data_IF_695186432390
#
_entry.id   IF_695186432390
#
_cell.length_a   1.000
_cell.length_b   1.000
_cell.length_c   1.000
_cell.angle_alpha   90.00
_cell.angle_beta   90.00
_cell.angle_gamma   90.00
#
_symmetry.space_group_name_H-M   'P 1'
#
loop_
_entity.id
_entity.type
_entity.pdbx_description
1 polymer ?
#
# COMPACT_ATOMS: atom_id res chain seq x y z
N UNK A 1 3.98 -14.88 -11.38
CA UNK A 1 4.28 -13.73 -11.07
C UNK A 1 3.24 -12.29 -11.47
N UNK A 2 3.67 -11.85 -12.63
CA UNK A 2 3.03 -10.93 -12.71
C UNK A 2 1.76 -10.97 -12.30
N UNK A 3 0.72 -11.47 -12.34
CA UNK A 3 -0.50 -11.98 -12.15
C UNK A 3 -0.89 -10.97 -9.93
N UNK A 4 0.44 -12.21 -9.49
CA UNK A 4 0.37 -11.86 -8.33
C UNK A 4 0.85 -10.20 -8.29
N UNK A 5 1.62 -9.31 -8.89
CA UNK A 5 2.14 -8.15 -9.15
C UNK A 5 0.41 -7.51 -9.22
N UNK A 6 -0.62 -7.76 -10.44
CA UNK A 6 -1.28 -7.51 -10.60
C UNK A 6 -2.76 -7.40 -9.87
N UNK A 7 -2.46 -8.39 -8.58
CA UNK A 7 -3.73 -8.66 -8.09
C UNK A 7 -3.09 -7.87 -6.41
N UNK A 8 -1.95 -7.65 -6.16
CA UNK A 8 -1.51 -6.69 -5.11
C UNK A 8 -2.04 -5.41 -5.47
N UNK A 9 -1.58 -4.63 -6.65
CA UNK A 9 -1.57 -3.68 -6.74
C UNK A 9 -3.08 -2.96 -7.12
N UNK A 10 -3.96 -4.10 -7.53
CA UNK A 10 -5.52 -3.75 -7.18
C UNK A 10 -6.40 -4.23 -6.52
N UNK A 11 -6.25 -5.32 -6.38
CA UNK A 11 -7.33 -6.33 -5.36
C UNK A 11 -6.76 -6.04 -3.90
N UNK A 12 -5.31 -6.42 -3.50
CA UNK A 12 -4.74 -6.49 -1.88
C UNK A 12 -4.64 -4.62 -1.85
N UNK A 13 -4.35 -3.45 -2.60
CA UNK A 13 -4.52 -2.38 -2.39
C UNK A 13 -5.65 -1.87 -1.70
N UNK A 14 -6.51 -2.73 -2.65
CA UNK A 14 -8.14 -1.58 -2.39
C UNK A 14 -8.48 -2.31 -0.78
N UNK A 15 -7.96 -3.65 -0.04
CA UNK A 15 -7.86 -3.79 1.21
C UNK A 15 -7.55 -3.00 2.41
N UNK A 16 -6.70 -2.96 1.74
CA UNK A 16 -5.39 -2.34 2.36
C UNK A 16 -5.89 -1.01 3.00
N UNK A 17 -6.58 -0.17 1.51
CA UNK A 17 -7.43 0.96 2.16
C UNK A 17 -8.37 0.93 2.75
N UNK A 18 -8.99 0.16 3.05
CA UNK A 18 -10.44 -0.55 3.56
C UNK A 18 -9.99 -0.52 4.98
N UNK A 19 -9.18 -1.86 5.10
CA UNK A 19 -8.53 -1.48 6.96
C UNK A 19 -8.05 0.04 7.43
N UNK A 20 -7.75 0.64 6.71
CA UNK A 20 -7.93 1.67 7.04
C UNK A 20 -8.59 2.75 7.25
N UNK A 21 -9.77 2.75 6.58
CA UNK A 21 -10.63 3.23 6.96
C UNK A 21 -11.47 4.05 5.99
N UNK A 22 -10.63 3.85 5.00
CA UNK A 22 -11.16 4.59 3.64
C UNK A 22 -12.53 3.35 2.60
N UNK A 23 -13.42 4.61 2.82
CA UNK A 23 -14.61 3.40 1.88
C UNK A 23 -13.77 3.46 0.16
N UNK A 24 -14.30 2.76 -0.64
CA UNK A 24 -14.25 2.83 -1.71
C UNK A 24 -15.74 2.66 -2.52
N UNK A 25 -16.14 3.15 -3.57
CA UNK A 25 -17.42 2.96 -3.87
C UNK A 25 -17.31 1.72 -5.09
N UNK A 26 -18.31 0.83 -5.25
CA UNK A 26 -18.22 0.61 -6.54
C UNK A 26 -17.83 0.55 -7.43
N UNK A 27 -18.13 1.93 -7.95
CA UNK A 27 -17.37 2.99 -9.30
C UNK A 27 -15.93 2.82 -9.16
N UNK A 28 -15.54 3.47 -7.97
CA UNK A 28 -14.34 3.42 -7.79
C UNK A 28 -13.39 2.18 -7.56
N UNK A 29 -14.21 1.00 -7.23
CA UNK A 29 -13.46 -0.47 -7.15
C UNK A 29 -13.25 -0.99 -9.12
N UNK A 30 -14.16 -0.42 -9.54
CA UNK A 30 -14.52 -0.92 -11.02
C UNK A 30 -13.49 -0.28 -11.78
N UNK A 31 -13.43 1.51 -11.90
CA UNK A 31 -11.96 1.94 -12.15
C UNK A 31 -11.18 1.29 -12.08
N UNK A 32 -10.76 0.75 -10.55
CA UNK A 32 -9.30 0.33 -10.40
C UNK A 32 -9.06 -1.09 -10.88
N UNK A 33 -9.97 -1.56 -11.13
CA UNK A 33 -9.62 -3.02 -12.03
C UNK A 33 -9.78 -2.99 -13.15
N UNK A 34 -10.29 -1.73 -14.02
CA UNK A 34 -10.36 -1.67 -15.34
C UNK A 34 -8.96 -0.94 -15.41
N UNK A 35 -8.36 0.16 -14.84
CA UNK A 35 -6.97 1.07 -14.71
C UNK A 35 -5.82 -0.38 -14.94
N UNK A 36 -6.47 -1.40 -13.89
CA UNK A 36 -5.04 -2.54 -13.61
C UNK A 36 -4.83 -3.56 -14.80
N UNK A 37 -6.20 -3.48 -15.54
CA UNK A 37 -6.54 -4.21 -16.47
C UNK A 37 -5.97 -4.37 -17.54
N UNK A 38 -5.82 -2.70 -17.62
CA UNK A 38 -5.30 -2.15 -18.85
C UNK A 38 -3.74 -2.03 -18.83
N UNK A 39 -3.49 -1.83 -17.83
CA UNK A 39 -1.62 -1.76 -17.59
C UNK A 39 -1.40 -3.55 -17.82
N UNK A 40 -1.87 -4.59 -16.84
CA UNK A 40 -1.48 -5.84 -17.12
C UNK A 40 -2.37 -5.93 -18.57
N UNK A 41 -2.75 -5.54 -19.47
CA UNK A 41 -2.46 -6.05 -20.88
C UNK A 41 -1.16 -5.51 -21.29
N UNK A 42 -0.82 -3.92 -21.22
CA UNK A 42 0.27 -3.35 -21.86
C UNK A 42 1.83 -4.08 -21.21
N UNK A 43 1.59 -4.94 -20.30
CA UNK A 43 2.96 -5.90 -19.67
C UNK A 43 2.81 -6.75 -20.22
N UNK A 44 1.82 -7.01 -20.97
CA UNK A 44 1.95 -8.98 -21.59
C UNK A 44 1.23 -9.73 -20.85
N UNK A 45 0.68 -9.63 -19.86
CA UNK A 45 -0.64 -10.27 -19.37
C UNK A 45 -1.76 -10.64 -20.61
N UNK A 46 -1.80 -12.12 -20.61
CA UNK A 46 -3.28 -12.41 -22.08
C UNK A 46 -4.16 -12.03 -21.01
N UNK A 47 -5.46 -11.13 -21.74
CA UNK A 47 -6.31 -10.75 -20.99
C UNK A 47 -7.43 -11.74 -20.63
N UNK A 48 -7.32 -13.18 -20.52
CA UNK A 48 -7.92 -14.19 -20.25
C UNK A 48 -7.75 -14.01 -18.26
N UNK A 49 -6.74 -13.39 -18.05
CA UNK A 49 -5.58 -13.80 -16.95
C UNK A 49 -6.18 -12.32 -16.43
N UNK A 50 -6.64 -11.43 -16.62
CA UNK A 50 -6.56 -10.13 -16.21
C UNK A 50 -8.16 -10.16 -15.47
N UNK A 51 -8.19 -10.11 -14.14
CA UNK A 51 -8.80 -9.89 -13.49
C UNK A 51 -10.44 -8.48 -14.07
N UNK A 52 -11.56 -8.57 -13.47
CA UNK A 52 -12.12 -7.70 -14.13
C UNK A 52 -13.00 -6.98 -12.76
N UNK A 53 -13.24 -8.08 -11.95
CA UNK A 53 -14.05 -7.68 -10.66
C UNK A 53 -13.15 -8.28 -9.39
N UNK A 54 -13.93 -8.01 -8.31
CA UNK A 54 -13.24 -8.58 -7.49
C UNK A 54 -13.14 -10.11 -6.93
N UNK A 55 -14.21 -10.55 -7.19
CA UNK A 55 -14.38 -11.75 -7.32
C UNK A 55 -13.52 -13.17 -7.85
N UNK A 56 -13.18 -12.71 -9.08
CA UNK A 56 -11.95 -12.94 -9.61
C UNK A 56 -10.71 -12.78 -9.44
N UNK A 57 -10.44 -11.66 -9.08
CA UNK A 57 -9.15 -10.94 -8.35
C UNK A 57 -9.01 -12.21 -7.17
N UNK A 58 -10.12 -12.45 -6.18
CA UNK A 58 -10.00 -13.18 -5.14
C UNK A 58 -9.66 -14.39 -5.16
N UNK A 59 -10.50 -14.87 -6.25
CA UNK A 59 -10.03 -16.65 -6.96
C UNK A 59 -8.49 -16.69 -7.24
N UNK A 60 -8.15 -15.56 -8.21
CA UNK A 60 -6.62 -15.53 -8.73
C UNK A 60 -5.96 -15.45 -7.55
N UNK A 61 -5.90 -14.93 -6.62
CA UNK A 61 -4.85 -14.61 -5.50
C UNK A 61 -5.19 -16.10 -4.75
N UNK A 62 -6.02 -16.88 -4.26
CA UNK A 62 -6.57 -17.80 -3.94
C UNK A 62 -5.26 -18.74 -4.66
N UNK A 63 -5.70 -19.09 -6.06
CA UNK A 63 -4.88 -19.99 -6.42
C UNK A 63 -3.67 -20.54 -6.48
N UNK A 64 -3.17 -18.56 -6.64
CA UNK A 64 -1.45 -18.06 -6.43
C UNK A 64 -1.08 -18.32 -5.08
N UNK A 65 -1.33 -18.15 -4.32
CA UNK A 65 -1.25 -18.85 -2.92
C UNK A 65 -1.00 -20.08 -2.44
N UNK A 66 -1.99 -20.70 -3.30
CA UNK A 66 -2.23 -22.34 -3.43
C UNK A 66 -0.83 -23.15 -3.72
N UNK A 67 -0.81 -22.30 -5.13
CA UNK A 67 1.08 -22.79 -5.46
C UNK A 67 2.47 -22.56 -5.38
N UNK A 68 2.41 -21.21 -4.34
CA UNK A 68 3.47 -20.46 -3.55
C UNK A 68 4.20 -21.72 -2.09
N UNK A 69 5.80 -21.36 -2.60
CA UNK A 69 6.14 -21.98 -1.47
C UNK A 69 6.23 -20.98 0.00
N UNK A 70 6.33 -21.81 0.91
CA UNK A 70 6.38 -20.49 2.66
C UNK A 70 7.33 -19.99 2.12
N UNK A 71 7.07 -18.67 2.38
CA UNK A 71 7.86 -17.50 2.62
C UNK A 71 9.24 -17.71 3.26
N UNK A 72 10.80 -17.97 2.97
CA UNK A 72 12.19 -18.40 3.40
C UNK A 72 12.66 -17.25 4.09
N UNK A 73 13.98 -17.49 4.19
CA UNK A 73 15.18 -16.54 5.16
C UNK A 73 15.27 -15.30 4.06
N UNK A 74 15.24 -15.09 2.80
CA UNK A 74 15.58 -14.15 2.24
C UNK A 74 14.11 -13.27 2.01
N UNK A 75 12.81 -13.75 2.21
CA UNK A 75 11.78 -13.33 2.46
C UNK A 75 11.83 -12.14 3.71
N UNK A 76 12.71 -13.56 4.72
CA UNK A 76 12.62 -12.34 5.68
C UNK A 76 13.92 -10.79 5.75
N UNK A 77 14.96 -11.79 4.42
CA UNK A 77 16.05 -10.52 4.59
C UNK A 77 15.57 -9.11 3.91
N UNK A 78 14.61 -9.47 3.22
CA UNK A 78 13.64 -8.50 2.30
C UNK A 78 12.89 -7.61 2.50
N UNK A 79 11.93 -8.40 3.88
CA UNK A 79 11.22 -7.58 4.89
C UNK A 79 11.74 -6.35 5.70
N UNK A 80 12.98 -7.21 6.49
CA UNK A 80 14.02 -6.28 6.94
C UNK A 80 14.55 -5.27 6.30
N UNK A 81 15.02 -5.58 5.60
CA UNK A 81 15.78 -4.32 4.24
C UNK A 81 14.73 -3.29 4.34
N UNK A 82 13.17 -3.72 3.76
CA UNK A 82 12.54 -2.42 3.30
C UNK A 82 12.18 -1.85 4.80
N UNK A 83 12.65 -2.48 5.73
CA UNK A 83 11.89 -1.87 7.24
C UNK A 83 13.28 -1.00 7.27
N UNK A 84 14.25 -1.33 7.39
CA UNK A 84 15.52 -0.90 7.81
C UNK A 84 15.79 0.73 6.76
N UNK A 85 15.18 0.47 5.28
CA UNK A 85 14.87 1.72 4.65
C UNK A 85 15.05 2.94 5.50
N UNK A 86 13.55 3.22 6.26
CA UNK A 86 13.18 4.28 7.11
C UNK A 86 14.21 4.72 7.78
N UNK A 87 15.39 4.41 8.09
CA UNK A 87 16.44 4.70 8.92
C UNK A 87 17.26 5.18 8.05
N UNK A 88 17.66 4.72 6.65
CA UNK A 88 18.06 5.19 5.50
C UNK A 88 18.09 7.00 4.95
N UNK A 89 16.61 7.19 5.37
CA UNK A 89 15.61 7.73 4.48
C UNK A 89 16.37 9.64 5.29
N UNK A 90 16.83 9.71 3.89
CA UNK A 90 17.61 11.82 4.16
C UNK A 90 16.82 12.29 4.25
N UNK A 91 15.33 12.51 3.57
CA UNK A 91 14.32 12.91 3.79
C UNK A 91 14.39 13.84 5.44
N UNK A 92 14.62 12.64 6.15
CA UNK A 92 14.43 13.31 8.05
C UNK A 92 15.71 13.36 8.10
N UNK A 93 16.09 14.62 8.63
CA UNK A 93 17.40 15.39 9.41
C UNK A 93 17.82 14.41 10.76
N UNK A 94 16.85 14.30 10.96
CA UNK A 94 16.56 13.72 12.81
C UNK A 94 16.77 12.02 13.06
N UNK A 95 17.48 11.64 13.36
CA UNK A 95 17.73 10.36 14.11
C UNK A 95 16.62 9.68 14.85
N UNK A 96 15.88 10.27 15.22
CA UNK A 96 14.78 10.48 16.47
C UNK A 96 13.75 10.21 15.38
N UNK A 97 13.55 11.05 14.43
CA UNK A 97 12.10 10.89 13.55
C UNK A 97 12.02 9.68 12.60
N UNK A 98 13.38 9.25 12.21
CA UNK A 98 13.54 7.88 11.23
C UNK A 98 13.47 6.65 11.56
N UNK A 99 13.43 7.05 13.16
CA UNK A 99 13.10 5.86 14.23
C UNK A 99 11.69 5.56 14.61
N UNK A 100 11.16 6.84 14.64
CA UNK A 100 9.59 7.10 14.84
C UNK A 100 9.28 6.34 13.73
N UNK A 101 9.38 6.95 12.52
CA UNK A 101 8.96 6.50 11.12
C UNK A 101 9.04 5.03 11.24
N UNK A 102 10.01 4.03 11.54
CA UNK A 102 10.40 2.93 11.32
C UNK A 102 9.53 2.48 12.30
N UNK A 103 8.90 2.56 13.81
CA UNK A 103 7.44 2.20 14.66
C UNK A 103 6.51 2.10 14.28
N UNK A 104 6.12 3.57 13.32
CA UNK A 104 5.07 3.75 13.06
C UNK A 104 5.08 3.12 11.57
N UNK A 105 6.17 2.29 10.59
CA UNK A 105 5.27 1.46 9.93
C UNK A 105 5.54 -0.42 10.45
N UNK A 106 6.03 -0.63 10.90
CA UNK A 106 6.27 -1.49 11.81
C UNK A 106 4.68 -1.99 12.41
N UNK A 107 4.10 -0.59 13.09
CA UNK A 107 2.63 -0.85 13.52
C UNK A 107 1.75 -0.93 12.47
N UNK A 108 2.44 -0.56 10.96
CA UNK A 108 1.19 -0.48 10.21
C UNK A 108 1.28 -1.63 9.26
N UNK A 109 2.03 -2.48 9.53
CA UNK A 109 2.61 -3.74 8.84
C UNK A 109 1.99 -4.71 9.84
N UNK A 110 1.83 -4.90 11.09
CA UNK A 110 0.99 -5.37 11.89
C UNK A 110 -0.50 -5.16 11.93
N UNK A 111 -0.76 -4.02 11.41
CA UNK A 111 -2.14 -4.15 11.15
C UNK A 111 -3.20 -4.41 9.92
N UNK A 112 -2.09 -4.26 8.82
CA UNK A 112 -2.65 -4.74 7.48
C UNK A 112 -2.43 -6.09 6.79
N UNK A 113 -0.92 -6.74 7.69
CA UNK A 113 -1.22 -8.07 7.39
C UNK A 113 -1.35 -8.60 8.65
N UNK A 114 -1.65 -10.05 8.60
CA UNK A 114 -2.01 -11.09 9.42
C UNK A 114 -1.06 -11.33 10.41
N UNK A 115 -1.24 -11.93 11.61
CA UNK A 115 -0.33 -12.29 12.65
C UNK A 115 1.07 -12.86 11.94
N UNK A 116 0.09 -14.29 11.67
CA UNK A 116 1.28 -14.98 10.98
C UNK A 116 1.90 -14.64 9.90
N UNK A 117 1.86 -14.07 8.78
CA UNK A 117 2.75 -13.32 8.07
C UNK A 117 3.77 -12.48 8.59
N UNK A 118 3.51 -10.95 9.43
CA UNK A 118 4.10 -10.60 10.60
C UNK A 118 5.43 -11.77 10.94
N UNK A 119 5.08 -12.60 11.24
CA UNK A 119 5.85 -13.72 12.15
C UNK A 119 6.76 -14.56 10.85
N UNK A 120 6.13 -15.09 10.22
CA UNK A 120 6.86 -15.25 8.90
C UNK A 120 8.01 -14.85 8.40
N UNK A 121 7.94 -13.30 8.41
CA UNK A 121 8.52 -12.31 7.49
C UNK A 121 9.93 -11.67 8.88
N UNK A 122 9.26 -12.44 10.20
CA UNK A 122 10.51 -11.82 11.23
C UNK A 122 10.04 -10.10 11.37
N UNK A 123 8.82 -9.44 11.15
CA UNK A 123 8.83 -8.41 11.43
C UNK A 123 8.44 -8.24 12.74
N UNK A 124 8.91 -7.26 13.70
CA UNK A 124 9.02 -7.28 15.07
C UNK A 124 7.79 -6.72 15.61
N UNK A 125 7.18 -6.87 16.99
CA UNK A 125 6.01 -6.55 17.49
C UNK A 125 6.09 -5.09 17.50
N UNK A 126 4.89 -4.22 17.09
CA UNK A 126 5.33 -2.83 17.94
C UNK A 126 5.17 -2.93 19.39
N UNK A 127 5.52 -1.64 19.73
CA UNK A 127 5.41 -1.58 21.00
C UNK A 127 3.88 -0.91 21.31
N UNK A 128 3.42 -1.22 22.31
CA UNK A 128 1.93 -0.97 22.80
C UNK A 128 1.43 0.62 22.27
N UNK A 129 2.47 1.39 22.83
CA UNK A 129 2.44 2.76 22.61
C UNK A 129 1.82 3.12 20.85
N UNK A 130 2.81 2.20 20.11
CA UNK A 130 2.49 2.47 18.26
C UNK A 130 1.31 1.64 17.68
N UNK A 131 0.92 0.66 18.79
CA UNK A 131 -0.08 -0.32 17.56
C UNK A 131 -1.62 0.88 17.84
N UNK A 132 -1.52 1.79 18.63
CA UNK A 132 -2.68 2.48 18.22
C UNK A 132 -2.87 3.13 17.00
N UNK A 133 -1.71 3.56 16.56
CA UNK A 133 -1.54 4.68 15.43
C UNK A 133 -2.29 4.02 14.25
N UNK A 134 -2.62 2.93 13.78
CA UNK A 134 -2.92 2.00 12.63
C UNK A 134 -4.86 2.79 12.90
N UNK A 135 -5.33 2.57 14.44
CA UNK A 135 -6.46 2.92 14.44
C UNK A 135 -7.23 4.35 14.82
N UNK A 136 -6.04 5.51 15.01
CA UNK A 136 -6.36 6.94 14.62
C UNK A 136 -6.29 6.88 13.26
N UNK A 137 -5.38 6.58 12.18
CA UNK A 137 -5.18 6.55 10.93
C UNK A 137 -6.78 6.22 10.28
N UNK A 138 -7.18 4.88 10.79
CA UNK A 138 -8.69 4.77 10.59
C UNK A 138 -9.34 5.68 10.91
N UNK A 139 -9.93 6.00 12.14
CA UNK A 139 -10.72 6.77 12.11
C UNK A 139 -10.62 8.34 11.99
N UNK A 140 -9.28 8.59 12.21
CA UNK A 140 -9.14 9.79 10.95
C UNK A 140 -9.89 10.08 9.48
N UNK A 141 -9.77 8.72 9.06
CA UNK A 141 -10.23 8.82 7.46
C UNK A 141 -11.69 8.65 7.43
N UNK A 142 -12.21 8.06 8.65
CA UNK A 142 -13.53 7.74 8.53
C UNK A 142 -14.01 9.08 8.68
N UNK A 143 -13.89 9.70 9.43
CA UNK A 143 -14.14 10.89 9.97
C UNK A 143 -14.23 12.25 8.68
N UNK A 144 -12.91 11.62 7.95
CA UNK A 144 -12.22 12.93 6.93
C UNK A 144 -13.32 12.73 5.73
N UNK A 145 -13.88 11.24 5.41
CA UNK A 145 -14.70 10.70 4.14
C UNK A 145 -15.74 11.21 4.40
N UNK A 146 -16.36 11.12 5.63
CA UNK A 146 -17.98 11.82 6.17
C UNK A 146 -18.16 13.39 5.63
N UNK A 147 -16.35 14.25 6.28
CA UNK A 147 -16.75 15.49 5.97
C UNK A 147 -17.01 15.85 4.16
N UNK A 148 -15.67 15.21 3.82
CA UNK A 148 -15.87 15.87 2.48
C UNK A 148 -16.47 15.15 1.26
N UNK A 149 -17.06 13.80 1.63
CA UNK A 149 -18.03 13.06 0.68
C UNK A 149 -19.65 13.91 0.64
N UNK A 150 -19.42 14.75 1.61
CA UNK A 150 -21.11 15.20 2.03
C UNK A 150 -21.58 16.19 0.90
N UNK A 151 -20.17 16.73 -0.18
CA UNK A 151 -21.01 17.38 -0.91
C UNK A 151 -19.44 17.14 -2.21
N UNK A 152 -20.08 17.67 -3.39
CA UNK A 152 -19.52 17.83 -4.55
C UNK A 152 -18.25 18.76 -4.48
N UNK A 153 -18.35 20.12 -3.72
CA UNK A 153 -17.17 21.09 -4.02
C UNK A 153 -15.89 20.11 -2.76
N UNK A 154 -16.61 19.62 -1.52
CA UNK A 154 -15.54 19.21 -0.77
C UNK A 154 -15.05 17.89 -1.15
N UNK A 155 -15.86 16.99 -1.90
CA UNK A 155 -15.16 16.19 -2.72
C UNK A 155 -13.87 17.38 -3.79
N UNK A 156 -13.95 17.88 -4.43
CA UNK A 156 -13.25 18.18 -5.75
C UNK A 156 -11.91 19.25 -4.88
N UNK A 157 -12.21 19.47 -3.47
CA UNK A 157 -10.72 20.25 -2.75
C UNK A 157 -9.99 18.71 -2.07
N UNK A 158 -11.24 17.96 -2.09
CA UNK A 158 -9.92 16.58 -1.44
C UNK A 158 -9.02 15.99 -2.34
N UNK A 159 -9.55 16.02 -3.45
CA UNK A 159 -9.16 15.66 -4.64
C UNK A 159 -7.69 16.53 -5.08
N UNK A 160 -8.27 18.08 -5.21
CA UNK A 160 -6.78 18.77 -5.26
C UNK A 160 -5.68 18.49 -4.25
N UNK A 161 -5.96 18.47 -3.42
CA UNK A 161 -5.14 18.67 -2.32
C UNK A 161 -4.35 16.91 -2.05
N UNK A 162 -4.86 15.70 -2.85
CA UNK A 162 -4.45 14.65 -3.01
C UNK A 162 -3.22 15.13 -3.82
N UNK A 163 -3.81 15.64 -5.20
CA UNK A 163 -2.94 16.34 -6.29
C UNK A 163 -2.11 16.45 -5.80
N UNK A 164 -1.78 17.92 -5.16
CA UNK A 164 -1.24 18.63 -4.95
C UNK A 164 -0.09 17.62 -3.70
N UNK A 165 -0.82 16.73 -2.74
CA UNK A 165 0.25 16.37 -2.24
C UNK A 165 1.20 14.96 -2.85
N UNK A 166 0.50 14.40 -3.76
CA UNK A 166 1.20 13.74 -4.75
C UNK A 166 2.17 14.48 -5.62
N UNK A 167 2.01 15.65 -6.16
CA UNK A 167 3.15 16.41 -6.89
C UNK A 167 4.78 16.96 -6.09
N UNK A 168 4.21 17.16 -4.48
CA UNK A 168 5.15 17.84 -4.02
C UNK A 168 5.93 16.08 -3.34
N UNK A 169 5.59 14.87 -3.08
CA UNK A 169 6.09 13.50 -2.73
C UNK A 169 7.02 13.37 -4.00
N UNK A 170 6.52 13.54 -5.64
CA UNK A 170 7.36 13.25 -6.32
C UNK A 170 8.28 14.21 -7.13
N UNK A 171 8.34 15.68 -6.38
CA UNK A 171 8.97 16.29 -6.54
C UNK A 171 10.18 16.46 -5.34
N UNK A 172 9.87 15.73 -4.27
CA UNK A 172 10.46 15.57 -3.52
C UNK A 172 11.93 14.10 -3.77
N UNK A 173 11.13 13.30 -4.52
CA UNK A 173 11.88 12.09 -4.71
C UNK A 173 12.71 12.28 -5.69
N UNK A 174 12.12 13.25 -7.27
CA UNK A 174 13.00 13.77 -7.81
C UNK A 174 14.65 14.27 -7.36
N UNK A 175 14.03 15.43 -6.49
CA UNK A 175 15.41 15.85 -6.00
C UNK A 175 16.31 15.19 -4.92
N UNK A 176 15.55 14.19 -4.75
CA UNK A 176 16.32 13.09 -3.41
C UNK A 176 17.38 11.82 -4.64
N UNK A 177 16.73 11.74 -5.75
CA UNK A 177 17.25 10.65 -6.57
C UNK A 177 18.60 10.80 -7.06
N UNK A 178 19.78 9.65 -7.13
CA UNK A 178 20.98 9.55 -7.44
C UNK A 178 21.16 10.25 -8.97
N UNK A 179 21.40 11.30 -9.75
CA UNK A 179 21.23 11.64 -10.77
C UNK A 179 22.37 10.47 -11.65
N UNK A 180 22.46 9.42 -11.34
CA UNK A 180 23.47 8.70 -12.09
C UNK A 180 23.27 7.63 -12.86
N UNK A 181 21.49 7.70 -12.78
CA UNK A 181 20.60 6.54 -13.40
C UNK A 181 20.67 7.32 -14.93
N UNK A 182 21.71 7.50 -16.08
CA UNK A 182 21.78 7.62 -16.91
C UNK A 182 21.12 6.05 -17.93
N UNK A 183 19.84 6.38 -18.42
CA UNK A 183 18.91 5.62 -19.06
C UNK A 183 19.90 6.22 -20.74
#
# INVERSE_FOLDING_TARGET
DMIATYTGFSLVFMQGLKKLGIEISSEEEKGVFHLWKYIGYLLGIPPQFLPENRQYAVEQLYWWTTIQEQGDEDSAHLAKALLQENLDNTIYKYSFQRKMLLRLHQSMNWHLLDEEINQRLQIPKPHKAFSIFPKIVRKGNLVSQKIYLRNFQQYQKLVEMGSLQQLKVLDDYIKHTPKDFNY
#
